data_IF_904442025339
#
_entry.id   IF_904442025339
#
_cell.length_a   1.000
_cell.length_b   1.000
_cell.length_c   1.000
_cell.angle_alpha   90.00
_cell.angle_beta   90.00
_cell.angle_gamma   90.00
#
_symmetry.space_group_name_H-M   'P 1'
#
loop_
_entity.id
_entity.type
_entity.pdbx_description
1 polymer ?
#
# COMPACT_ATOMS: atom_id res chain seq x y z
N UNK A 1 24.90 61.91 -0.11
CA UNK A 1 23.69 61.97 -1.04
C UNK A 1 23.88 61.36 -1.58
N UNK A 2 25.12 61.73 -2.91
CA UNK A 2 24.75 60.85 -4.29
C UNK A 2 25.55 59.63 -4.32
N UNK A 3 26.44 58.96 -3.19
CA UNK A 3 27.00 58.14 -2.86
C UNK A 3 25.24 56.79 -2.60
N UNK A 4 24.43 57.60 -1.78
CA UNK A 4 23.12 56.41 -1.17
C UNK A 4 22.46 56.15 -2.59
N UNK A 5 22.24 57.84 -3.39
CA UNK A 5 21.43 57.32 -4.50
C UNK A 5 22.36 56.43 -5.38
N UNK A 6 23.02 56.61 -5.28
CA UNK A 6 23.81 55.37 -6.52
C UNK A 6 24.12 54.25 -6.50
N UNK A 7 24.37 53.96 -4.91
CA UNK A 7 23.84 52.49 -4.65
C UNK A 7 22.61 51.96 -4.53
N UNK A 8 21.81 52.86 -4.05
CA UNK A 8 20.31 52.42 -3.97
C UNK A 8 19.23 52.22 -5.77
N UNK A 9 20.10 53.47 -7.37
CA UNK A 9 19.79 52.47 -7.84
C UNK A 9 20.12 51.68 -8.48
N UNK A 10 21.57 51.34 -8.06
CA UNK A 10 22.24 49.84 -8.86
C UNK A 10 21.46 48.76 -8.05
N UNK A 11 21.01 49.03 -6.73
CA UNK A 11 20.15 47.58 -6.45
C UNK A 11 18.97 47.67 -7.39
N UNK A 12 18.17 48.68 -7.57
CA UNK A 12 17.18 48.89 -8.20
C UNK A 12 17.37 48.38 -9.83
N UNK A 13 18.31 48.52 -10.32
CA UNK A 13 18.61 47.85 -11.55
C UNK A 13 18.83 46.30 -11.56
N UNK A 14 19.54 46.02 -10.58
CA UNK A 14 19.50 44.39 -10.30
C UNK A 14 18.49 43.45 -10.21
N UNK A 15 17.07 44.66 -9.21
CA UNK A 15 16.23 43.99 -8.90
C UNK A 15 15.22 43.45 -10.09
N UNK A 16 15.33 45.01 -11.13
CA UNK A 16 14.47 44.84 -12.19
C UNK A 16 14.65 43.73 -12.91
N UNK A 17 16.19 43.70 -13.25
CA UNK A 17 17.09 42.39 -13.95
C UNK A 17 16.21 41.15 -13.37
N UNK A 18 16.41 40.91 -11.89
CA UNK A 18 16.08 39.77 -11.60
C UNK A 18 14.20 39.70 -11.80
N UNK A 19 13.67 40.56 -11.66
CA UNK A 19 12.34 39.88 -12.38
C UNK A 19 11.98 40.12 -13.30
N UNK A 20 12.81 40.38 -14.24
CA UNK A 20 12.39 40.34 -16.08
C UNK A 20 12.75 38.74 -16.18
N UNK A 21 14.17 38.46 -15.18
CA UNK A 21 14.25 36.95 -15.24
C UNK A 21 13.73 35.87 -15.19
N UNK A 22 13.34 36.13 -13.79
CA UNK A 22 11.97 35.20 -13.32
C UNK A 22 10.86 35.41 -13.99
N UNK A 23 10.42 36.54 -14.50
CA UNK A 23 9.11 36.58 -15.52
C UNK A 23 9.13 35.77 -16.56
N UNK A 24 10.51 36.18 -17.54
CA UNK A 24 10.47 35.17 -18.98
C UNK A 24 10.60 33.98 -18.52
N UNK A 25 11.65 33.25 -17.70
CA UNK A 25 11.20 31.67 -17.00
C UNK A 25 10.04 31.41 -16.76
N UNK A 26 9.02 32.03 -16.13
CA UNK A 26 7.83 31.57 -15.90
C UNK A 26 7.06 31.50 -16.48
N UNK A 27 7.71 32.56 -17.67
CA UNK A 27 6.25 32.53 -18.78
C UNK A 27 6.35 31.50 -19.72
N UNK A 28 8.22 30.99 -19.80
CA UNK A 28 7.73 29.80 -20.52
C UNK A 28 7.80 28.56 -19.94
N UNK A 29 7.72 28.36 -18.89
CA UNK A 29 7.64 26.99 -17.69
C UNK A 29 6.21 27.01 -17.75
N UNK A 30 5.50 27.82 -17.11
CA UNK A 30 4.24 27.55 -17.29
C UNK A 30 2.89 26.73 -17.88
N UNK A 31 3.24 26.75 -19.21
CA UNK A 31 2.21 26.62 -20.24
C UNK A 31 2.85 24.72 -20.33
N UNK A 32 4.18 24.34 -19.90
CA UNK A 32 4.31 23.07 -19.99
C UNK A 32 4.37 22.12 -18.69
N UNK A 33 3.79 23.17 -17.54
CA UNK A 33 3.63 23.23 -16.48
C UNK A 33 1.92 22.41 -15.96
N UNK A 34 1.01 23.58 -16.93
CA UNK A 34 -0.19 22.59 -17.07
C UNK A 34 -0.39 22.09 -18.21
N UNK A 35 0.39 21.75 -19.08
CA UNK A 35 0.08 21.11 -19.79
C UNK A 35 0.58 19.20 -19.19
N UNK A 36 1.49 19.63 -18.13
CA UNK A 36 1.93 18.09 -17.61
C UNK A 36 1.28 17.90 -16.71
N UNK A 37 0.64 18.39 -16.29
CA UNK A 37 -0.48 18.77 -14.97
C UNK A 37 -2.15 18.29 -15.66
N UNK A 38 -2.37 18.33 -16.94
CA UNK A 38 -3.24 17.79 -17.50
C UNK A 38 -3.35 16.68 -17.78
N UNK A 39 -1.59 16.20 -18.08
CA UNK A 39 -1.28 15.03 -18.47
C UNK A 39 -1.94 13.82 -17.24
N UNK A 40 -1.15 14.29 -16.33
CA UNK A 40 -1.13 13.32 -15.05
C UNK A 40 -2.80 13.60 -14.56
N UNK A 41 -3.42 14.94 -14.65
CA UNK A 41 -4.64 14.22 -14.36
C UNK A 41 -5.72 13.57 -15.38
N UNK A 42 -5.27 13.81 -16.30
CA UNK A 42 -6.22 12.53 -17.53
C UNK A 42 -5.72 11.27 -17.27
N UNK A 43 -4.87 11.01 -16.98
CA UNK A 43 -4.27 9.86 -16.51
C UNK A 43 -4.81 8.99 -15.47
N UNK A 44 -4.97 9.64 -14.33
CA UNK A 44 -5.62 10.00 -12.97
C UNK A 44 -6.94 9.43 -13.23
N UNK A 45 -7.61 10.02 -14.01
CA UNK A 45 -9.15 10.15 -14.14
C UNK A 45 -9.15 8.47 -15.03
N UNK A 46 -8.83 7.89 -15.75
CA UNK A 46 -8.90 6.75 -16.10
C UNK A 46 -8.41 5.77 -14.86
N UNK A 47 -7.37 6.06 -14.34
CA UNK A 47 -7.65 5.40 -13.55
C UNK A 47 -8.22 4.90 -12.09
N UNK A 48 -8.87 6.42 -11.71
CA UNK A 48 -10.21 6.20 -11.03
C UNK A 48 -11.47 5.38 -12.14
N UNK A 49 -11.63 5.82 -13.21
CA UNK A 49 -12.70 5.81 -13.26
C UNK A 49 -12.48 4.65 -14.66
N UNK A 50 -11.97 3.32 -14.50
CA UNK A 50 -11.21 2.13 -15.68
C UNK A 50 -12.64 2.38 -16.58
N UNK A 51 -13.89 2.24 -16.25
CA UNK A 51 -15.31 2.02 -16.67
C UNK A 51 -16.28 2.90 -17.49
N UNK A 52 -15.52 4.43 -17.18
CA UNK A 52 -16.09 5.51 -18.14
C UNK A 52 -15.75 5.44 -19.33
N UNK A 53 -16.76 5.81 -20.38
CA UNK A 53 -16.18 6.47 -21.91
C UNK A 53 -16.03 7.88 -22.14
N UNK A 54 -16.71 8.65 -21.18
CA UNK A 54 -16.01 10.11 -21.17
C UNK A 54 -16.08 11.12 -19.98
N UNK A 55 -15.09 12.14 -19.81
CA UNK A 55 -15.20 12.80 -18.30
C UNK A 55 -16.06 14.35 -18.73
N UNK A 56 -16.83 14.49 -18.31
CA UNK A 56 -17.23 15.96 -18.57
C UNK A 56 -16.61 16.98 -17.35
N UNK A 57 -16.00 17.96 -17.80
CA UNK A 57 -15.12 19.21 -16.88
C UNK A 57 -16.88 19.81 -16.37
N UNK A 58 -16.92 19.84 -15.02
CA UNK A 58 -17.55 20.69 -14.35
C UNK A 58 -17.37 21.91 -13.48
N UNK A 59 -15.89 21.68 -13.80
CA UNK A 59 -15.12 23.00 -13.15
C UNK A 59 -15.76 24.27 -12.63
N UNK A 60 -16.28 25.06 -14.01
CA UNK A 60 -16.87 26.45 -13.78
C UNK A 60 -18.20 26.54 -12.82
N UNK A 61 -18.80 25.09 -12.72
CA UNK A 61 -20.07 25.46 -11.73
C UNK A 61 -20.00 24.98 -10.07
N UNK A 62 -18.57 24.89 -9.97
CA UNK A 62 -17.89 24.84 -8.47
C UNK A 62 -17.64 26.02 -7.57
N UNK A 63 -17.59 26.27 -6.89
CA UNK A 63 -16.86 26.97 -6.11
C UNK A 63 -15.56 27.19 -5.36
N UNK A 64 -14.70 28.37 -6.19
CA UNK A 64 -13.19 28.01 -6.12
C UNK A 64 -12.91 28.12 -4.75
N UNK A 65 -13.64 27.99 -3.87
CA UNK A 65 -13.05 27.86 -2.29
C UNK A 65 -14.09 27.44 -1.62
N UNK A 66 -13.59 26.16 -0.88
CA UNK A 66 -14.43 24.85 0.03
C UNK A 66 -13.51 25.09 1.44
N UNK A 67 -14.27 25.79 2.33
CA UNK A 67 -13.39 25.46 3.80
C UNK A 67 -11.95 26.46 3.78
N UNK A 68 -10.96 25.91 4.00
CA UNK A 68 -9.55 25.92 3.95
C UNK A 68 -8.96 25.53 2.28
N UNK A 69 -9.59 25.16 1.97
CA UNK A 69 -8.82 24.47 0.20
C UNK A 69 -9.75 25.22 -1.29
N UNK A 70 -8.77 25.58 -2.15
CA UNK A 70 -8.75 25.56 -2.96
C UNK A 70 -9.57 24.42 -4.00
N UNK A 71 -10.64 24.99 -4.57
CA UNK A 71 -10.94 24.03 -5.47
C UNK A 71 -10.87 24.13 -6.71
N UNK A 72 -10.21 23.01 -7.13
CA UNK A 72 -9.34 22.87 -8.87
C UNK A 72 -10.18 22.27 -9.40
N UNK A 73 -10.06 21.51 -10.46
CA UNK A 73 -10.55 20.88 -11.76
C UNK A 73 -11.57 19.84 -11.13
N UNK A 74 -12.65 19.72 -11.86
CA UNK A 74 -13.50 18.86 -11.07
C UNK A 74 -14.03 18.40 -12.49
N UNK A 75 -14.22 16.76 -12.75
CA UNK A 75 -14.61 15.95 -13.88
C UNK A 75 -15.79 15.39 -13.36
N UNK A 76 -16.99 15.14 -14.10
CA UNK A 76 -17.90 13.76 -14.14
C UNK A 76 -17.39 12.38 -14.64
N UNK A 77 -17.33 11.50 -14.25
CA UNK A 77 -17.09 10.44 -15.44
C UNK A 77 -18.64 9.86 -15.60
N UNK A 78 -18.79 9.70 -16.75
CA UNK A 78 -19.57 9.39 -17.20
C UNK A 78 -19.09 7.56 -18.47
N UNK A 79 -20.63 6.82 -17.53
CA UNK A 79 -20.67 5.61 -19.02
C UNK A 79 -21.94 5.36 -19.76
N UNK A 80 -21.23 5.52 -21.19
CA UNK A 80 -22.37 6.11 -21.83
C UNK A 80 -23.69 7.34 -21.69
N UNK A 81 -24.72 7.63 -21.07
CA UNK A 81 -25.29 8.06 -20.55
C UNK A 81 -25.61 8.09 -19.04
N UNK A 82 -24.97 7.75 -18.64
CA UNK A 82 -25.05 7.61 -17.14
C UNK A 82 -23.86 8.16 -16.38
N UNK A 83 -23.93 9.17 -15.17
CA UNK A 83 -22.63 9.46 -14.32
C UNK A 83 -22.43 8.27 -13.58
N UNK A 84 -21.26 7.66 -13.52
CA UNK A 84 -20.76 6.43 -12.51
C UNK A 84 -20.03 7.22 -11.26
N UNK A 85 -19.47 8.21 -11.33
CA UNK A 85 -19.24 9.19 -10.31
C UNK A 85 -18.31 10.58 -10.91
N UNK A 86 -17.86 11.30 -9.62
CA UNK A 86 -16.80 12.77 -9.30
C UNK A 86 -15.92 12.36 -9.37
N UNK A 87 -14.89 13.40 -10.37
CA UNK A 87 -13.82 13.41 -9.66
C UNK A 87 -13.46 15.36 -9.30
N UNK A 88 -12.77 15.21 -8.05
CA UNK A 88 -12.52 16.87 -7.56
C UNK A 88 -11.18 17.18 -7.07
N UNK A 89 -10.39 18.13 -7.58
CA UNK A 89 -9.19 18.33 -7.27
C UNK A 89 -8.82 19.65 -6.21
N UNK A 90 -8.38 19.25 -5.31
CA UNK A 90 -8.36 20.17 -3.74
C UNK A 90 -6.93 20.61 -3.76
N UNK A 91 -6.61 21.68 -3.30
CA UNK A 91 -4.92 22.36 -3.09
C UNK A 91 -5.51 23.18 -1.96
N UNK A 92 -4.35 22.77 -0.88
CA UNK A 92 -4.28 23.38 0.60
C UNK A 92 -2.92 22.94 0.94
N UNK A 93 -2.88 24.02 2.09
CA UNK A 93 -2.08 23.79 3.08
C UNK A 93 -1.45 23.19 4.09
N UNK A 94 -0.54 21.94 3.91
CA UNK A 94 -0.04 21.30 4.13
C UNK A 94 1.45 21.68 5.42
N UNK A 95 2.24 20.91 5.69
CA UNK A 95 3.54 21.32 6.34
C UNK A 95 4.11 22.34 5.21
N UNK A 96 3.90 22.09 4.17
CA UNK A 96 4.28 22.90 2.62
C UNK A 96 2.92 22.93 2.47
N UNK A 97 3.09 22.07 0.63
CA UNK A 97 1.48 22.44 0.07
C UNK A 97 0.96 21.26 -0.62
N UNK A 98 0.25 20.62 -0.83
CA UNK A 98 -0.57 19.60 -1.29
C UNK A 98 -1.95 19.99 -2.34
N UNK A 99 -2.06 19.01 -3.12
CA UNK A 99 -2.85 19.03 -4.02
C UNK A 99 -3.54 17.68 -4.82
N UNK A 100 -4.42 17.63 -4.02
CA UNK A 100 -4.88 15.87 -4.32
C UNK A 100 -6.13 16.25 -5.18
N UNK A 101 -6.26 14.89 -5.97
CA UNK A 101 -7.42 14.47 -7.19
C UNK A 101 -8.24 13.58 -6.13
N UNK A 102 -9.70 13.10 -6.12
CA UNK A 102 -10.69 12.32 -5.01
C UNK A 102 -11.36 11.60 -5.43
N UNK A 103 -11.57 10.33 -5.81
CA UNK A 103 -12.68 9.86 -6.71
C UNK A 103 -13.72 9.43 -6.18
N UNK A 104 -14.62 10.07 -6.14
CA UNK A 104 -16.05 9.82 -5.61
C UNK A 104 -17.42 8.89 -6.57
N UNK A 105 -17.09 7.56 -6.33
CA UNK A 105 -18.75 7.29 -7.21
C UNK A 105 -20.18 7.73 -6.51
N UNK A 106 -20.81 7.24 -7.55
CA UNK A 106 -22.54 7.41 -7.24
C UNK A 106 -23.37 7.01 -6.35
N UNK A 107 -22.33 5.72 -5.44
CA UNK A 107 -22.75 5.34 -3.83
C UNK A 107 -22.38 6.25 -2.55
N UNK A 108 -21.76 7.29 -3.08
CA UNK A 108 -21.13 8.23 -2.17
C UNK A 108 -20.11 7.12 -1.27
N UNK A 109 -18.84 6.17 -1.97
CA UNK A 109 -17.83 5.62 -1.58
C UNK A 109 -17.15 6.79 -2.60
N UNK A 110 -16.01 6.72 -1.56
CA UNK A 110 -14.56 7.32 -1.94
C UNK A 110 -13.88 5.96 -2.71
N UNK A 111 -13.23 6.50 -3.85
CA UNK A 111 -12.81 5.30 -5.05
C UNK A 111 -11.19 5.45 -4.87
N UNK A 112 -10.44 6.76 -4.76
CA UNK A 112 -9.01 6.27 -4.84
C UNK A 112 -8.89 8.71 -4.49
N UNK A 113 -7.57 8.41 -4.35
CA UNK A 113 -7.05 9.68 -3.62
C UNK A 113 -6.06 9.56 -4.47
N UNK A 114 -4.92 10.81 -4.93
CA UNK A 114 -3.84 10.87 -6.01
C UNK A 114 -3.12 12.36 -5.64
N UNK A 115 -2.50 12.37 -5.18
CA UNK A 115 -1.53 13.68 -5.41
C UNK A 115 -1.15 13.76 -6.45
N UNK A 116 -1.57 14.81 -6.66
CA UNK A 116 -0.79 16.06 -7.86
C UNK A 116 0.31 16.44 -7.37
N UNK A 117 0.41 17.18 -6.44
CA UNK A 117 1.64 17.98 -5.88
C UNK A 117 1.53 17.62 -4.29
N UNK A 118 2.39 17.57 -4.12
CA UNK A 118 2.96 17.29 -2.44
C UNK A 118 4.47 17.92 -2.41
N UNK A 119 4.59 19.44 -1.40
CA UNK A 119 5.92 19.69 -1.10
C UNK A 119 6.73 19.86 0.32
N UNK A 120 5.80 18.66 0.68
CA UNK A 120 6.10 18.35 2.18
C UNK A 120 7.78 18.18 2.10
N UNK A 121 8.13 18.47 3.39
CA UNK A 121 9.70 17.72 3.89
C UNK A 121 9.98 15.78 3.58
N UNK A 122 10.87 15.71 2.80
CA UNK A 122 10.89 14.04 2.16
C UNK A 122 11.38 13.36 3.49
N UNK A 123 10.58 12.15 3.30
CA UNK A 123 10.90 10.91 4.77
C UNK A 123 9.49 11.68 5.75
N UNK A 124 9.00 12.63 5.41
CA UNK A 124 8.20 12.70 7.00
C UNK A 124 6.69 13.29 6.47
N UNK A 125 6.43 14.62 5.50
CA UNK A 125 4.90 14.77 5.29
C UNK A 125 5.23 14.71 3.89
N UNK A 126 6.16 14.22 2.82
CA UNK A 126 6.10 13.20 1.58
C UNK A 126 5.50 11.53 1.71
N UNK A 127 5.14 10.91 3.24
CA UNK A 127 4.77 9.92 3.94
C UNK A 127 3.46 10.01 3.24
N UNK A 128 2.69 11.10 3.33
CA UNK A 128 0.79 11.40 2.89
C UNK A 128 0.91 10.90 1.92
N UNK A 129 2.08 11.06 0.89
CA UNK A 129 1.20 10.63 -0.81
C UNK A 129 1.34 9.40 -0.91
N UNK A 130 1.94 8.42 0.31
CA UNK A 130 2.37 6.87 0.05
C UNK A 130 1.71 6.24 0.95
N UNK A 131 1.52 4.67 0.67
CA UNK A 131 1.08 3.76 1.22
C UNK A 131 2.07 3.91 2.85
N UNK A 132 1.35 3.62 4.22
CA UNK A 132 -0.12 3.37 4.48
C UNK A 132 -0.64 4.63 4.53
N UNK A 133 -0.23 5.81 4.63
CA UNK A 133 -1.50 6.79 5.17
C UNK A 133 -2.48 7.01 3.76
N UNK A 134 -2.19 6.64 2.74
CA UNK A 134 -3.24 7.46 1.88
C UNK A 134 -4.33 6.27 1.44
N UNK A 135 -4.21 4.82 1.78
CA UNK A 135 -4.72 3.74 1.77
C UNK A 135 -5.97 3.53 2.54
N UNK A 136 -5.72 4.28 3.65
CA UNK A 136 -6.87 4.78 4.78
C UNK A 136 -8.11 5.09 4.46
N UNK A 137 -7.72 6.00 3.48
CA UNK A 137 -9.54 6.43 2.81
C UNK A 137 -9.95 5.50 1.35
N UNK A 138 -9.77 4.62 1.28
CA UNK A 138 -10.11 3.32 0.17
C UNK A 138 -11.12 2.86 0.67
N UNK A 139 -12.54 2.76 0.59
CA UNK A 139 -13.04 2.12 0.32
C UNK A 139 -14.40 2.38 1.73
N UNK A 140 -13.76 3.91 2.11
CA UNK A 140 -14.43 4.96 3.29
C UNK A 140 -15.68 5.12 2.69
N UNK A 141 -16.55 5.57 3.50
CA UNK A 141 -17.72 6.42 2.71
C UNK A 141 -17.45 7.78 2.70
N UNK A 142 -18.29 8.54 2.00
CA UNK A 142 -18.15 9.78 1.77
C UNK A 142 -18.23 10.67 3.40
N UNK A 143 -19.15 10.20 4.17
CA UNK A 143 -19.90 10.91 5.58
C UNK A 143 -19.03 9.86 6.48
N UNK A 144 -18.26 9.35 6.05
CA UNK A 144 -17.06 9.06 7.40
C UNK A 144 -16.42 9.99 8.42
N UNK A 145 -16.38 9.84 9.22
CA UNK A 145 -15.47 10.76 10.42
C UNK A 145 -14.15 11.35 9.69
N UNK A 146 -13.72 10.68 9.57
CA UNK A 146 -12.01 10.53 9.17
C UNK A 146 -11.20 11.64 9.96
N UNK A 147 -11.28 11.09 11.60
CA UNK A 147 -10.95 11.85 12.53
C UNK A 147 -9.45 11.07 12.78
N UNK A 148 -8.14 12.48 12.77
CA UNK A 148 -6.97 11.60 13.10
C UNK A 148 -7.34 10.83 14.43
N UNK A 149 -6.19 9.49 15.22
CA UNK A 149 -6.09 8.94 16.25
C UNK A 149 -7.37 8.20 16.06
N UNK A 150 -8.13 8.30 15.35
CA UNK A 150 -9.56 7.33 15.99
C UNK A 150 -9.87 6.57 14.45
N UNK A 151 -9.78 7.35 13.41
CA UNK A 151 -10.11 6.68 11.93
C UNK A 151 -9.33 6.57 11.17
N UNK A 152 -8.42 7.63 11.43
CA UNK A 152 -6.72 7.94 10.03
C UNK A 152 -5.77 7.63 11.33
N UNK A 153 -4.68 6.98 11.18
CA UNK A 153 -3.67 7.27 11.86
C UNK A 153 -2.85 7.96 11.46
N UNK A 154 -1.79 8.74 12.75
CA UNK A 154 -0.92 10.03 12.10
C UNK A 154 -0.12 9.28 11.71
N UNK A 155 1.07 9.99 10.40
CA UNK A 155 2.35 9.71 10.49
C UNK A 155 3.00 10.63 11.62
N UNK A 156 3.75 9.54 12.22
CA UNK A 156 4.69 10.35 13.38
C UNK A 156 5.67 11.13 13.13
N UNK A 157 5.94 12.75 13.57
CA UNK A 157 6.66 13.54 13.37
C UNK A 157 5.65 14.18 12.04
N UNK A 158 4.70 14.01 11.64
CA UNK A 158 4.22 15.31 10.73
C UNK A 158 2.48 14.83 10.90
N UNK A 159 1.99 15.08 12.05
CA UNK A 159 1.08 15.41 12.69
C UNK A 159 0.10 16.47 11.64
N UNK A 160 0.84 17.89 11.31
CA UNK A 160 0.09 18.79 10.62
C UNK A 160 -0.32 18.64 9.52
N UNK A 161 0.43 17.61 8.54
CA UNK A 161 0.79 17.29 7.07
C UNK A 161 -0.65 16.02 7.36
N UNK A 162 -0.78 15.07 7.91
CA UNK A 162 -1.73 14.08 8.44
C UNK A 162 -3.04 14.61 8.69
N UNK A 163 -2.78 15.64 9.36
CA UNK A 163 -4.28 16.92 9.64
C UNK A 163 -5.07 17.03 8.22
N UNK A 164 -4.00 18.34 7.47
CA UNK A 164 -4.42 18.97 6.56
C UNK A 164 -4.68 17.94 5.22
N UNK A 165 -4.13 16.84 5.07
CA UNK A 165 -4.68 15.94 4.45
C UNK A 165 -5.95 15.09 4.53
N UNK A 166 -6.26 14.49 5.67
CA UNK A 166 -7.76 14.50 6.03
C UNK A 166 -8.59 15.08 5.83
N UNK A 167 -8.27 16.63 6.34
CA UNK A 167 -9.74 17.43 6.63
C UNK A 167 -10.18 17.63 4.63
N UNK A 168 -8.72 17.80 3.64
CA UNK A 168 -9.17 18.07 2.62
C UNK A 168 -9.70 17.01 1.71
N UNK A 169 -8.94 15.55 2.17
CA UNK A 169 -9.91 14.45 1.85
C UNK A 169 -11.63 14.52 2.00
N UNK A 170 -11.97 15.13 3.71
CA UNK A 170 -13.27 14.90 3.75
C UNK A 170 -14.14 15.97 3.19
N UNK A 171 -13.26 17.50 2.83
CA UNK A 171 -14.15 18.41 2.29
C UNK A 171 -14.41 17.92 1.22
N UNK A 172 -13.56 17.10 0.08
CA UNK A 172 -13.37 17.04 -1.37
C UNK A 172 -14.78 15.95 -1.41
N UNK A 173 -14.73 14.74 -0.76
CA UNK A 173 -15.38 13.50 -0.95
C UNK A 173 -16.41 14.21 -0.67
N UNK A 174 -17.35 15.42 0.65
CA UNK A 174 -18.78 15.58 0.65
C UNK A 174 -18.83 16.22 0.16
N UNK A 175 -18.04 17.43 -0.83
CA UNK A 175 -18.84 18.07 -1.75
C UNK A 175 -18.95 17.32 -3.15
N UNK A 176 -18.12 16.64 -3.01
CA UNK A 176 -18.37 15.58 -4.79
C UNK A 176 -19.68 14.64 -4.31
N UNK A 177 -19.66 13.83 -3.78
CA UNK A 177 -21.02 13.18 -3.14
C UNK A 177 -22.18 14.28 -3.03
N UNK A 178 -22.65 15.30 -2.35
CA UNK A 178 -23.44 16.23 -2.36
C UNK A 178 -23.91 16.89 -4.40
N UNK A 179 -22.75 16.79 -4.20
CA UNK A 179 -23.14 18.05 -5.92
C UNK A 179 -23.29 16.48 -6.50
N UNK A 180 -23.05 15.55 -6.89
CA UNK A 180 -23.76 14.04 -7.38
C UNK A 180 -25.17 14.17 -6.93
N UNK A 181 -25.53 14.22 -5.60
CA UNK A 181 -27.26 14.44 -5.13
C UNK A 181 -27.92 15.46 -5.71
N UNK A 182 -27.26 16.07 -6.01
CA UNK A 182 -28.01 17.25 -6.35
C UNK A 182 -28.04 17.40 -7.72
N UNK A 183 -27.26 17.40 -8.45
CA UNK A 183 -27.44 17.28 -9.93
C UNK A 183 -27.61 16.05 -11.18
N UNK A 184 -27.38 14.68 -10.18
CA UNK A 184 -27.63 13.08 -10.57
C UNK A 184 -28.47 12.13 -10.03
N UNK A 185 -29.22 12.96 -9.20
CA UNK A 185 -30.11 12.12 -8.15
C UNK A 185 -29.37 10.86 -7.57
N UNK A 186 -28.28 11.18 -7.54
CA UNK A 186 -27.53 10.27 -6.26
C UNK A 186 -28.19 10.47 -4.88
N UNK A 187 -27.82 9.07 -3.74
CA UNK A 187 -28.56 9.32 -2.22
C UNK A 187 -27.55 10.52 -1.82
N UNK A 188 -29.00 10.95 -0.67
CA UNK A 188 -27.97 12.22 -0.15
C UNK A 188 -27.41 11.72 1.48
N UNK A 189 -26.87 12.33 1.95
CA UNK A 189 -25.82 12.45 2.71
C UNK A 189 -26.79 11.83 3.77
N UNK A 190 -26.43 10.51 4.76
CA UNK A 190 -27.23 9.51 5.38
C UNK A 190 -28.60 9.15 4.99
N UNK A 191 -29.12 8.80 3.34
CA UNK A 191 -29.73 8.17 3.01
C UNK A 191 -29.09 6.75 2.64
N UNK A 192 -27.64 6.91 2.38
CA UNK A 192 -26.50 5.91 1.75
C UNK A 192 -27.15 4.50 3.00
N UNK A 193 -27.80 3.68 3.21
CA UNK A 193 -27.14 2.93 3.95
C UNK A 193 -26.15 1.98 3.97
N UNK A 194 -24.82 2.10 4.11
CA UNK A 194 -23.51 1.51 4.26
C UNK A 194 -23.84 0.26 3.03
N UNK A 195 -23.57 0.12 1.53
CA UNK A 195 -23.35 -0.81 0.83
C UNK A 195 -23.40 -1.86 1.49
N UNK A 196 -24.00 -2.79 1.70
CA UNK A 196 -23.88 -4.16 2.25
C UNK A 196 -22.46 -4.24 2.01
N UNK A 197 -22.06 -4.48 2.89
CA UNK A 197 -19.89 -4.84 2.81
C UNK A 197 -20.23 -6.31 2.48
N UNK A 198 -19.72 -6.22 0.58
CA UNK A 198 -19.69 -7.57 0.24
C UNK A 198 -19.97 -8.56 1.42
N UNK A 199 -20.94 -9.43 1.57
CA UNK A 199 -20.99 -10.10 2.98
C UNK A 199 -19.98 -10.41 3.29
N UNK A 200 -19.45 -10.69 4.62
CA UNK A 200 -18.45 -10.48 5.15
C UNK A 200 -18.87 -12.28 5.39
N UNK A 201 -18.49 -12.98 4.50
CA UNK A 201 -18.45 -14.68 4.99
C UNK A 201 -17.60 -14.67 5.82
N UNK A 202 -18.19 -15.16 7.53
CA UNK A 202 -16.75 -15.01 8.27
C UNK A 202 -15.80 -16.04 7.94
N UNK A 203 -14.62 -15.79 7.56
CA UNK A 203 -13.57 -16.34 7.25
C UNK A 203 -13.04 -16.80 9.08
N UNK A 204 -13.91 -17.47 9.33
CA UNK A 204 -13.06 -18.06 10.78
C UNK A 204 -11.78 -17.93 10.62
N UNK A 205 -11.31 -16.84 11.57
CA UNK A 205 -9.69 -16.96 12.02
C UNK A 205 -8.86 -17.99 12.49
N UNK A 206 -8.95 -18.75 11.59
CA UNK A 206 -7.83 -19.93 11.73
C UNK A 206 -6.14 -19.18 11.65
N UNK A 207 -6.33 -18.80 13.01
CA UNK A 207 -4.96 -18.98 13.34
C UNK A 207 -4.72 -19.91 14.31
N UNK A 208 -3.47 -20.39 13.52
CA UNK A 208 -3.54 -21.73 13.89
C UNK A 208 -2.24 -21.57 14.93
N UNK A 209 -2.18 -22.68 16.36
CA UNK A 209 -0.95 -22.79 17.25
C UNK A 209 -0.20 -23.51 16.28
N UNK A 210 0.99 -23.21 16.82
CA UNK A 210 2.28 -24.08 15.85
C UNK A 210 1.95 -25.54 15.52
N UNK A 211 1.56 -26.53 16.87
CA UNK A 211 0.74 -27.75 16.63
C UNK A 211 -0.18 -27.82 16.18
N UNK A 212 -1.14 -26.91 15.52
CA UNK A 212 -1.86 -27.53 15.17
C UNK A 212 -1.91 -27.29 13.81
N UNK A 213 -0.79 -26.17 13.30
CA UNK A 213 -0.07 -26.16 11.49
C UNK A 213 0.77 -26.95 11.28
N UNK A 214 1.71 -27.53 12.05
CA UNK A 214 2.51 -28.68 12.16
C UNK A 214 1.12 -30.13 11.54
N UNK A 215 0.48 -30.00 12.42
CA UNK A 215 -0.75 -31.47 12.01
C UNK A 215 -1.55 -31.12 10.60
N UNK A 216 -1.58 -29.80 10.15
CA UNK A 216 -2.28 -29.86 9.19
C UNK A 216 -1.40 -29.63 7.84
N UNK A 217 0.10 -29.31 8.00
CA UNK A 217 0.80 -29.19 6.79
C UNK A 217 0.99 -31.14 6.78
N UNK A 218 1.55 -31.78 7.86
CA UNK A 218 2.05 -33.14 7.78
C UNK A 218 0.78 -33.98 8.63
N UNK A 219 -0.14 -34.43 8.06
CA UNK A 219 -1.06 -35.36 8.38
C UNK A 219 -0.41 -36.35 9.27
N UNK A 220 -0.49 -36.94 10.57
CA UNK A 220 0.56 -38.01 11.57
C UNK A 220 1.79 -38.18 11.03
N UNK A 221 2.41 -36.72 11.19
CA UNK A 221 3.77 -36.71 11.32
C UNK A 221 4.25 -36.63 12.80
N UNK A 222 5.07 -37.37 13.09
CA UNK A 222 6.10 -37.18 14.54
C UNK A 222 6.77 -36.13 14.36
N UNK A 223 6.87 -34.92 15.15
CA UNK A 223 7.62 -33.58 14.96
C UNK A 223 8.85 -33.94 16.37
N UNK A 224 10.19 -33.62 15.86
CA UNK A 224 11.16 -33.50 16.39
C UNK A 224 11.81 -32.07 16.45
N UNK A 225 11.82 -31.16 17.18
CA UNK A 225 12.18 -29.48 17.91
C UNK A 225 14.05 -29.59 17.48
N UNK A 226 14.03 -29.07 16.42
CA UNK A 226 15.29 -28.64 16.01
C UNK A 226 15.73 -27.38 16.34
N UNK A 227 14.85 -26.05 16.82
CA UNK A 227 15.00 -24.72 16.95
C UNK A 227 16.33 -24.50 17.74
N UNK A 228 16.78 -25.24 18.41
CA UNK A 228 18.43 -24.79 19.10
C UNK A 228 19.28 -25.50 18.08
N UNK A 229 19.15 -25.79 16.82
CA UNK A 229 20.49 -26.17 16.09
C UNK A 229 20.12 -25.42 14.79
N UNK A 230 19.21 -24.92 14.75
CA UNK A 230 18.66 -24.16 13.56
C UNK A 230 18.62 -22.89 13.48
N UNK A 231 19.84 -21.83 13.26
CA UNK A 231 19.55 -20.84 12.98
C UNK A 231 19.87 -20.17 12.00
N UNK A 232 19.44 -19.31 11.48
CA UNK A 232 19.51 -18.67 10.40
C UNK A 232 20.91 -17.11 10.09
N UNK A 233 21.71 -17.49 10.29
CA UNK A 233 23.14 -16.80 10.41
C UNK A 233 22.70 -15.50 9.12
N UNK A 234 22.74 -14.43 8.70
CA UNK A 234 23.08 -13.62 8.00
C UNK A 234 24.31 -12.48 8.14
N UNK A 235 25.30 -12.56 7.47
CA UNK A 235 26.36 -11.26 7.63
C UNK A 235 25.75 -10.15 8.34
N UNK A 236 24.31 -9.42 8.17
CA UNK A 236 23.80 -8.67 8.50
C UNK A 236 22.90 -8.39 9.70
N UNK A 237 23.18 -10.07 10.67
CA UNK A 237 22.37 -9.88 11.75
C UNK A 237 21.73 -10.94 12.05
N UNK A 238 21.22 -12.01 13.26
CA UNK A 238 20.56 -12.74 13.18
C UNK A 238 18.95 -12.45 12.57
N UNK A 239 18.36 -13.57 12.29
CA UNK A 239 16.88 -13.85 11.53
C UNK A 239 16.12 -14.47 12.88
N UNK A 240 14.59 -14.29 13.43
CA UNK A 240 14.54 -14.74 14.25
C UNK A 240 13.45 -15.91 13.73
N UNK A 241 14.12 -16.96 13.48
CA UNK A 241 13.72 -18.10 13.09
C UNK A 241 12.85 -18.21 14.60
N UNK A 242 11.41 -18.51 14.86
CA UNK A 242 11.05 -18.36 16.32
C UNK A 242 11.08 -20.53 16.44
N UNK A 243 10.85 -21.20 15.34
CA UNK A 243 11.01 -22.51 15.54
C UNK A 243 11.34 -23.26 14.43
N UNK A 244 12.16 -24.60 14.55
CA UNK A 244 12.08 -25.61 13.08
C UNK A 244 11.85 -26.73 13.79
N UNK A 245 10.90 -27.61 12.89
CA UNK A 245 11.03 -28.89 13.16
C UNK A 245 11.02 -29.99 12.40
N UNK A 246 11.76 -31.20 12.47
CA UNK A 246 11.77 -32.50 11.58
C UNK A 246 11.01 -33.33 11.60
N UNK A 247 10.21 -33.16 10.56
CA UNK A 247 9.13 -34.63 10.65
C UNK A 247 9.25 -35.72 10.06
N UNK A 248 8.65 -36.43 11.31
CA UNK A 248 9.34 -38.05 10.65
C UNK A 248 7.95 -38.93 10.74
N UNK A 249 7.65 -39.81 9.62
CA UNK A 249 6.79 -41.14 9.74
C UNK A 249 7.14 -42.43 9.35
N UNK A 250 6.94 -43.09 10.77
CA UNK A 250 7.31 -44.47 10.83
C UNK A 250 8.88 -44.19 10.53
N UNK A 251 9.82 -43.67 11.18
CA UNK A 251 11.23 -43.57 11.12
C UNK A 251 11.86 -42.58 10.44
N UNK A 252 11.18 -42.56 9.17
CA UNK A 252 11.88 -41.55 7.83
C UNK A 252 11.23 -40.61 8.24
N UNK A 253 12.17 -39.44 7.73
CA UNK A 253 12.41 -37.76 7.54
C UNK A 253 11.52 -37.48 6.28
N UNK A 254 10.37 -37.22 6.35
CA UNK A 254 9.44 -36.46 5.42
C UNK A 254 10.10 -35.21 5.14
N UNK A 255 10.41 -34.44 5.71
CA UNK A 255 10.00 -32.97 5.49
C UNK A 255 10.15 -32.50 6.47
N UNK A 256 10.95 -30.64 6.60
CA UNK A 256 10.66 -29.75 7.95
C UNK A 256 9.87 -28.99 8.11
N UNK A 257 9.45 -28.39 8.85
CA UNK A 257 8.59 -27.21 9.18
C UNK A 257 9.27 -26.25 9.85
N UNK A 258 9.44 -25.06 9.30
CA UNK A 258 10.15 -23.68 10.26
C UNK A 258 8.88 -22.54 9.83
N UNK A 259 8.95 -22.07 11.46
CA UNK A 259 8.70 -21.33 12.13
C UNK A 259 9.03 -20.08 11.60
N UNK A 260 9.01 -18.88 10.60
CA UNK A 260 9.47 -17.39 11.31
C UNK A 260 8.74 -16.39 11.88
N UNK A 261 9.17 -15.49 12.37
CA UNK A 261 8.73 -14.30 12.47
C UNK A 261 9.19 -13.32 11.85
N UNK A 262 8.83 -12.11 11.13
CA UNK A 262 9.25 -11.08 10.64
C UNK A 262 8.15 -10.01 10.33
N UNK A 263 8.50 -8.64 9.90
CA UNK A 263 7.54 -7.57 9.33
C UNK A 263 6.93 -7.63 8.14
N UNK A 264 5.73 -7.98 8.51
CA UNK A 264 4.84 -7.75 7.26
C UNK A 264 4.39 -6.86 7.03
N UNK A 265 3.46 -5.78 8.42
CA UNK A 265 2.87 -4.68 8.45
C UNK A 265 3.46 -4.39 9.86
N UNK A 266 2.92 -4.76 10.91
CA UNK A 266 3.69 -5.06 12.43
C UNK A 266 4.01 -5.93 12.60
N UNK A 267 3.49 -7.39 12.45
CA UNK A 267 4.84 -8.40 12.88
C UNK A 267 3.75 -9.54 12.43
N UNK A 268 3.98 -10.40 11.66
CA UNK A 268 3.16 -11.82 11.56
C UNK A 268 4.38 -13.20 11.29
N UNK A 269 3.85 -13.91 11.79
CA UNK A 269 4.38 -15.01 12.50
C UNK A 269 4.04 -16.64 11.34
N UNK A 270 4.49 -17.14 10.70
CA UNK A 270 4.40 -18.26 9.77
C UNK A 270 4.88 -19.05 9.52
N UNK A 271 4.31 -20.76 9.77
CA UNK A 271 4.75 -21.84 9.35
C UNK A 271 4.62 -22.08 7.71
N UNK A 272 6.04 -22.71 7.44
CA UNK A 272 6.11 -23.28 6.44
C UNK A 272 6.69 -24.29 6.17
N UNK A 273 5.88 -25.62 5.78
CA UNK A 273 6.18 -26.83 5.63
C UNK A 273 7.23 -27.16 4.36
N UNK A 274 8.22 -28.34 4.31
CA UNK A 274 8.77 -27.95 3.03
C UNK A 274 9.11 -29.25 2.99
N UNK A 275 8.89 -30.14 2.07
CA UNK A 275 9.14 -31.97 1.78
C UNK A 275 10.76 -32.59 1.27
N UNK A 276 10.80 -33.50 1.94
CA UNK A 276 12.45 -34.22 0.82
C UNK A 276 12.73 -33.63 -0.60
N UNK A 277 12.03 -33.06 -1.73
CA UNK A 277 11.85 -32.78 -2.51
C UNK A 277 12.45 -31.26 -3.20
N UNK A 278 12.41 -30.49 -1.81
CA UNK A 278 12.56 -29.62 -1.61
C UNK A 278 10.88 -28.03 -2.01
N UNK A 279 9.94 -28.98 -2.00
CA UNK A 279 8.55 -28.50 -2.29
C UNK A 279 7.82 -27.74 -1.08
N UNK A 280 7.31 -26.56 -1.24
CA UNK A 280 6.29 -26.19 -0.18
C UNK A 280 4.93 -26.83 0.25
N UNK A 281 5.16 -27.78 0.54
CA UNK A 281 3.93 -28.60 1.03
C UNK A 281 2.38 -27.14 1.53
N UNK A 282 2.72 -26.59 2.39
CA UNK A 282 1.58 -25.42 2.58
C UNK A 282 2.58 -24.19 3.69
N UNK A 283 1.87 -23.68 3.53
CA UNK A 283 1.64 -22.40 4.33
C UNK A 283 0.79 -22.10 5.39
N UNK A 284 0.81 -21.78 6.57
CA UNK A 284 0.16 -21.79 7.86
C UNK A 284 0.74 -20.23 8.54
N UNK A 285 -0.58 -19.46 8.74
CA UNK A 285 -0.17 -18.17 9.52
C UNK A 285 -0.60 -18.71 11.14
N UNK A 286 0.45 -18.43 11.81
CA UNK A 286 0.24 -18.87 13.29
C UNK A 286 -0.30 -17.75 14.13
N UNK A 287 0.34 -16.36 14.12
CA UNK A 287 -0.55 -15.09 14.89
C UNK A 287 0.03 -14.01 13.12
N UNK A 288 -0.72 -13.23 13.63
CA UNK A 288 -0.40 -11.71 13.17
C UNK A 288 -0.94 -10.50 14.09
N UNK A 289 -0.44 -10.17 13.97
CA UNK A 289 -0.55 -8.61 15.25
C UNK A 289 -0.62 -7.40 13.98
N UNK A 290 -0.58 -7.62 12.64
CA UNK A 290 -1.41 -6.65 11.84
C UNK A 290 -2.91 -6.61 12.26
N UNK A 291 -3.25 -5.06 12.70
CA UNK A 291 -4.73 -4.60 12.91
C UNK A 291 -5.47 -5.48 11.79
N UNK A 292 -6.92 -5.09 12.20
CA UNK A 292 -7.82 -4.98 10.96
C UNK A 292 -7.55 -3.82 10.18
N UNK A 293 -6.33 -3.91 9.15
CA UNK A 293 -5.71 -2.80 8.37
C UNK A 293 -6.43 -2.64 7.51
N UNK A 294 -8.09 -2.19 7.16
CA UNK A 294 -8.75 -1.63 6.25
C UNK A 294 -8.98 -2.31 5.11
N UNK A 295 -10.85 -3.35 5.29
CA UNK A 295 -11.82 -3.65 5.33
C UNK A 295 -11.35 -4.28 3.55
N UNK A 296 -10.32 -4.85 3.35
CA UNK A 296 -9.72 -5.51 2.36
C UNK A 296 -9.21 -6.63 2.19
N UNK A 297 -9.69 -7.66 3.21
CA UNK A 297 -8.95 -8.88 3.37
C UNK A 297 -7.64 -9.11 4.81
N UNK A 298 -7.66 -9.52 5.81
CA UNK A 298 -6.89 -10.06 6.21
C UNK A 298 -5.69 -10.90 5.39
N UNK A 299 -4.69 -10.86 6.52
CA UNK A 299 -3.74 -12.18 6.09
C UNK A 299 -4.64 -13.27 5.77
N UNK A 300 -4.90 -14.43 5.03
CA UNK A 300 -5.57 -15.50 4.97
C UNK A 300 -5.27 -16.39 4.23
N UNK A 301 -5.49 -17.56 4.67
CA UNK A 301 -4.70 -19.54 3.91
C UNK A 301 -5.07 -18.67 2.07
N UNK A 302 -5.97 -17.77 1.60
CA UNK A 302 -5.89 -17.88 0.25
C UNK A 302 -4.65 -17.25 -0.01
N UNK A 303 -3.77 -16.31 0.58
CA UNK A 303 -2.46 -16.07 0.29
C UNK A 303 -1.25 -17.03 0.31
N UNK A 304 -2.02 -17.90 1.13
CA UNK A 304 -0.66 -18.85 1.28
C UNK A 304 -0.76 -20.05 -0.32
N UNK A 305 -2.58 -20.11 -0.56
CA UNK A 305 -1.87 -21.38 -1.38
C UNK A 305 -1.63 -21.08 -2.99
N UNK A 306 -0.92 -19.40 -3.08
CA UNK A 306 0.14 -19.75 -4.51
C UNK A 306 1.67 -20.39 -4.37
N UNK A 307 1.86 -20.05 -3.07
CA UNK A 307 3.06 -20.89 -2.64
C UNK A 307 2.99 -22.44 -2.60
N UNK A 308 2.04 -23.23 -1.77
CA UNK A 308 1.47 -24.53 -1.92
C UNK A 308 2.06 -25.57 -3.14
N UNK A 309 2.99 -26.19 -2.89
CA UNK A 309 3.08 -27.46 -4.34
C UNK A 309 4.62 -26.55 -5.37
N UNK A 310 4.51 -25.64 -4.61
CA UNK A 310 6.20 -25.16 -6.14
C UNK A 310 7.49 -25.15 -5.40
N UNK A 311 8.44 -25.12 -6.15
CA UNK A 311 9.70 -26.01 -5.89
C UNK A 311 10.30 -24.68 -5.68
N UNK A 312 11.16 -24.78 -4.36
CA UNK A 312 11.91 -23.33 -3.69
C UNK A 312 12.38 -22.68 -4.69
N UNK A 313 13.17 -23.19 -5.85
CA UNK A 313 13.56 -22.35 -6.89
C UNK A 313 12.69 -21.40 -7.71
N UNK A 314 11.57 -22.01 -7.62
CA UNK A 314 10.75 -20.81 -8.08
C UNK A 314 9.95 -19.89 -7.57
N UNK A 315 10.25 -19.99 -5.54
CA UNK A 315 10.23 -19.11 -5.34
C UNK A 315 10.63 -17.48 -5.38
N UNK A 316 11.34 -18.14 -5.69
CA UNK A 316 12.92 -16.42 -6.68
C UNK A 316 12.64 -16.00 -8.01
N UNK A 317 11.53 -16.73 -8.66
CA UNK A 317 11.07 -16.25 -10.18
C UNK A 317 10.72 -14.26 -10.00
N UNK A 318 11.09 -13.52 -11.06
CA UNK A 318 10.75 -12.09 -11.13
C UNK A 318 9.31 -12.24 -11.78
N UNK A 319 8.48 -13.63 -12.05
CA UNK A 319 6.86 -13.31 -12.69
C UNK A 319 6.54 -13.77 -11.72
N UNK A 320 6.57 -14.43 -10.73
CA UNK A 320 6.12 -14.74 -8.94
C UNK A 320 5.97 -13.61 -8.33
N UNK A 321 6.88 -12.56 -8.17
CA UNK A 321 6.24 -11.15 -7.43
C UNK A 321 5.60 -10.37 -8.38
N UNK A 322 5.82 -10.16 -9.23
CA UNK A 322 4.80 -9.67 -10.36
C UNK A 322 3.27 -10.16 -10.28
N UNK A 323 3.10 -11.22 -10.34
CA UNK A 323 1.97 -11.95 -9.93
C UNK A 323 1.48 -11.55 -8.60
N UNK A 324 1.79 -12.01 -7.44
CA UNK A 324 1.77 -11.42 -6.52
C UNK A 324 1.45 -9.76 -6.01
N UNK A 325 1.77 -9.37 -6.77
CA UNK A 325 1.89 -7.78 -6.69
C UNK A 325 0.27 -7.61 -7.77
N UNK A 326 -0.09 -7.84 -8.64
CA UNK A 326 -0.92 -8.09 -9.47
C UNK A 326 -2.13 -8.22 -8.54
N UNK A 327 -2.29 -9.45 -8.28
CA UNK A 327 -3.17 -10.58 -7.60
C UNK A 327 -3.45 -10.00 -6.04
N UNK A 328 -2.59 -8.95 -5.32
CA UNK A 328 -2.81 -8.70 -4.40
C UNK A 328 -3.71 -7.61 -4.62
N UNK A 329 -4.45 -7.27 -3.46
CA UNK A 329 -5.60 -6.40 -3.65
C UNK A 329 -5.13 -5.48 -3.18
N UNK A 330 -5.45 -4.25 -3.71
CA UNK A 330 -4.99 -2.84 -3.68
C UNK A 330 -5.20 -2.32 -1.81
N UNK A 331 -3.90 -2.14 -1.28
CA UNK A 331 -3.27 -1.93 -0.18
C UNK A 331 -2.40 -3.32 0.67
N UNK A 332 -2.41 -4.39 0.18
CA UNK A 332 -1.91 -5.42 0.38
C UNK A 332 -0.50 -5.86 0.12
N UNK A 333 -0.05 -4.81 -0.65
CA UNK A 333 1.52 -5.11 -1.91
C UNK A 333 2.28 -5.57 -0.16
N UNK A 334 2.78 -4.73 1.06
CA UNK A 334 3.84 -4.89 1.61
C UNK A 334 3.65 -6.04 2.48
N UNK A 335 2.12 -5.97 2.92
CA UNK A 335 2.28 -7.13 3.98
C UNK A 335 2.25 -8.82 3.26
N UNK A 336 1.80 -8.76 1.83
CA UNK A 336 1.56 -9.58 0.88
C UNK A 336 3.56 -10.07 0.74
N UNK A 337 4.33 -9.42 0.05
CA UNK A 337 5.61 -8.78 0.11
C UNK A 337 6.38 -9.29 1.40
N UNK A 338 6.25 -9.11 2.33
CA UNK A 338 7.00 -9.63 3.86
C UNK A 338 6.24 -11.30 3.60
N UNK A 339 5.33 -11.59 3.61
CA UNK A 339 4.83 -12.75 3.64
C UNK A 339 5.52 -13.75 2.44
N UNK A 340 5.55 -13.27 1.24
CA UNK A 340 6.67 -13.85 0.05
C UNK A 340 7.88 -13.93 0.57
N UNK A 341 8.63 -13.23 1.10
CA UNK A 341 9.71 -13.03 2.10
C UNK A 341 9.69 -14.04 3.33
N UNK A 342 9.05 -14.40 4.16
CA UNK A 342 8.99 -15.29 4.83
C UNK A 342 9.03 -16.67 4.23
N UNK A 343 8.26 -16.82 3.45
CA UNK A 343 8.30 -18.26 2.61
C UNK A 343 9.42 -18.43 1.79
N UNK A 344 10.05 -17.68 1.28
CA UNK A 344 10.90 -17.92 0.65
C UNK A 344 12.58 -18.42 1.54
N UNK A 345 12.60 -17.61 2.17
CA UNK A 345 13.90 -17.75 3.52
C UNK A 345 13.64 -19.00 3.96
N UNK A 346 12.01 -19.65 4.76
CA UNK A 346 12.38 -20.41 5.31
C UNK A 346 12.05 -21.92 4.18
N UNK A 347 11.55 -21.72 3.42
CA UNK A 347 11.80 -22.85 2.11
C UNK A 347 13.10 -22.87 1.82
N UNK A 348 14.09 -21.66 1.63
CA UNK A 348 15.61 -22.17 1.43
C UNK A 348 16.20 -22.82 2.25
N UNK A 349 16.16 -21.85 3.27
CA UNK A 349 17.30 -22.44 4.79
C UNK A 349 16.35 -24.08 4.87
N UNK A 350 15.52 -24.16 4.88
CA UNK A 350 15.16 -25.29 5.66
C UNK A 350 15.22 -26.65 4.32
N UNK A 351 15.31 -26.36 2.89
CA UNK A 351 15.54 -26.96 2.42
C UNK A 351 17.12 -27.27 1.61
N UNK A 352 17.57 -26.40 2.41
CA UNK A 352 19.61 -26.51 2.43
C UNK A 352 19.67 -27.55 3.73
N UNK A 353 18.84 -27.18 4.98
CA UNK A 353 19.46 -28.34 5.93
C UNK A 353 18.78 -29.78 5.75
N UNK A 354 17.62 -29.96 4.89
CA UNK A 354 17.02 -31.36 5.19
C UNK A 354 18.11 -32.14 3.95
N UNK A 355 19.00 -30.93 2.84
CA UNK A 355 19.98 -31.53 2.10
C UNK A 355 21.19 -31.48 2.37
N UNK A 356 21.78 -31.58 4.33
CA UNK A 356 23.11 -31.34 4.40
C UNK A 356 23.02 -32.26 5.58
N UNK A 357 21.76 -32.81 6.17
CA UNK A 357 21.62 -33.45 7.27
C UNK A 357 20.61 -34.97 7.32
N UNK A 358 20.20 -34.58 6.09
CA UNK A 358 18.68 -36.13 5.68
C UNK A 358 18.62 -35.93 4.38
N UNK A 359 19.90 -36.19 3.69
CA UNK A 359 19.77 -36.46 1.96
C UNK A 359 18.63 -36.22 1.25
N UNK A 360 17.98 -34.92 1.74
CA UNK A 360 16.92 -33.72 0.76
C UNK A 360 17.51 -33.00 -0.25
N UNK A 361 16.66 -33.05 -1.19
CA UNK A 361 17.25 -32.15 -2.29
C UNK A 361 17.43 -30.28 -2.39
N UNK A 362 18.94 -30.54 -2.74
CA UNK A 362 19.16 -28.28 -2.15
C UNK A 362 18.88 -27.89 -3.41
N UNK A 363 18.24 -26.46 -2.66
CA UNK A 363 17.66 -25.50 -3.41
C UNK A 363 18.99 -25.24 -4.69
N UNK A 364 18.65 -24.41 -5.51
CA UNK A 364 20.13 -23.99 -6.22
C UNK A 364 20.39 -22.89 -5.60
N UNK A 365 21.65 -22.69 -5.92
CA UNK A 365 22.40 -21.40 -5.27
C UNK A 365 21.52 -20.57 -5.54
N UNK A 366 21.36 -19.26 -4.55
CA UNK A 366 20.79 -17.50 -4.90
C UNK A 366 21.96 -16.96 -4.29
N UNK A 367 22.12 -16.11 -4.75
CA UNK A 367 23.21 -14.59 -4.80
C UNK A 367 23.33 -14.51 -3.40
N UNK A 368 24.19 -14.01 -2.69
CA UNK A 368 24.13 -13.15 -1.15
C UNK A 368 23.26 -12.22 -1.10
N UNK A 369 23.50 -11.59 -2.54
CA UNK A 369 22.83 -10.26 -2.68
C UNK A 369 21.51 -9.95 -2.85
N UNK A 370 20.70 -11.23 -3.50
CA UNK A 370 19.49 -11.29 -3.93
C UNK A 370 18.33 -11.70 -2.10
N UNK A 371 19.99 -12.72 -1.55
CA UNK A 371 19.21 -12.90 -0.16
C UNK A 371 19.06 -11.75 0.39
N UNK A 372 20.28 -11.11 0.74
CA UNK A 372 19.96 -9.50 1.19
C UNK A 372 18.99 -8.33 0.87
N UNK A 373 18.59 -8.44 -0.56
CA UNK A 373 17.35 -7.57 -1.29
C UNK A 373 16.44 -8.08 -0.29
N UNK A 374 15.69 -9.33 -0.39
CA UNK A 374 14.76 -9.52 0.42
C UNK A 374 14.81 -9.41 2.13
N UNK A 375 15.78 -8.85 2.73
CA UNK A 375 16.19 -8.41 3.95
C UNK A 375 16.35 -7.24 4.40
N UNK A 376 16.69 -6.45 3.08
CA UNK A 376 16.73 -5.09 2.85
C UNK A 376 15.29 -4.45 2.75
N UNK A 377 14.24 -4.85 2.33
CA UNK A 377 12.99 -4.70 1.67
C UNK A 377 12.08 -4.31 2.90
N UNK A 378 12.81 -5.29 4.18
CA UNK A 378 11.67 -5.21 5.53
C UNK A 378 12.27 -3.85 6.49
N UNK A 379 12.85 -2.79 5.76
CA UNK A 379 12.78 -1.49 6.49
C UNK A 379 12.26 -0.47 6.03
#
# INVERSE_FOLDING_TARGET
>A
MKQMIKLALTLAVYSVIACLALAAVNMQTSPRIEAAKKGKIGEALKVIFPDADNFKEVTTELPRQIEASTVGDAYIAEQGEKAIGMTITFSGHTFGDATILVGVDTNRNLKMIKFLELTDSPGLGSLAAEPPFITQFDNKLVDDPFKLGEDIAVISGATITSKAVADMVKAASLFAGNFLAENYGCPKAGEVTPAEKPAEKPVKNTLMPPDRALATIFPNGVFEDISSQFQIESEYGPISSMGAWIVKSWGKVRGIAIQMDDITYTHSTVVVGIDMNGRVLKVCINETKDTDIFAARKLDESLCSPFTGMQVNELFDEGLSQKLTIDAISAATIPVQGLANMVRLAAYYGAGYLAENYGGKAPDPVSAEKLHTLFMNRQ
#
